data_IF_757563411107
#
_entry.id   IF_757563411107
#
_cell.length_a   1.000
_cell.length_b   1.000
_cell.length_c   1.000
_cell.angle_alpha   90.00
_cell.angle_beta   90.00
_cell.angle_gamma   90.00
#
_symmetry.space_group_name_H-M   'P 1'
#
loop_
_entity.id
_entity.type
_entity.pdbx_description
1 polymer ?
#
# COMPACT_ATOMS: atom_id res chain seq x y z
N UNK A 1 19.02 -23.68 -15.44
CA UNK A 1 19.55 -22.15 -15.66
C UNK A 1 18.43 -21.78 -16.50
N UNK A 2 17.97 -22.47 -17.74
CA UNK A 2 16.68 -21.56 -18.45
C UNK A 2 15.27 -21.37 -17.59
N UNK A 3 15.15 -22.40 -16.73
CA UNK A 3 13.61 -22.22 -16.02
C UNK A 3 13.56 -21.06 -15.06
N UNK A 4 14.84 -21.00 -14.56
CA UNK A 4 15.27 -19.77 -13.86
C UNK A 4 14.96 -18.46 -14.32
N UNK A 5 15.55 -18.34 -15.83
CA UNK A 5 15.21 -17.54 -16.82
C UNK A 5 13.92 -16.96 -16.98
N UNK A 6 13.22 -17.75 -17.48
CA UNK A 6 11.91 -17.54 -17.45
C UNK A 6 10.94 -17.40 -16.44
N UNK A 7 11.25 -17.93 -15.32
CA UNK A 7 10.68 -17.45 -14.06
C UNK A 7 10.90 -16.29 -13.82
N UNK A 8 12.01 -15.31 -13.80
CA UNK A 8 12.94 -14.41 -13.40
C UNK A 8 11.86 -13.21 -14.64
N UNK A 9 11.81 -13.40 -15.96
CA UNK A 9 11.15 -13.19 -17.11
C UNK A 9 9.73 -13.31 -16.60
N UNK A 10 9.02 -13.85 -16.35
CA UNK A 10 7.62 -13.61 -15.95
C UNK A 10 7.33 -12.73 -14.46
N UNK A 11 8.73 -13.26 -13.88
CA UNK A 11 8.65 -12.03 -12.43
C UNK A 11 8.48 -10.72 -12.91
N UNK A 12 8.90 -10.43 -14.47
CA UNK A 12 9.34 -8.85 -14.82
C UNK A 12 7.67 -8.38 -15.27
N UNK A 13 6.74 -9.11 -15.66
CA UNK A 13 5.66 -8.86 -16.04
C UNK A 13 4.58 -8.56 -15.01
N UNK A 14 4.09 -7.22 -15.23
CA UNK A 14 2.87 -7.38 -14.20
C UNK A 14 1.31 -7.31 -14.62
N UNK A 15 1.83 -8.97 -14.93
CA UNK A 15 0.34 -9.05 -15.71
C UNK A 15 -0.66 -9.15 -14.36
N UNK A 16 -1.73 -8.11 -14.16
CA UNK A 16 -2.79 -8.66 -13.28
C UNK A 16 -3.87 -9.69 -13.85
N UNK A 17 -4.22 -11.22 -13.37
CA UNK A 17 -4.99 -12.36 -13.82
C UNK A 17 -6.07 -11.97 -13.01
N UNK A 18 -6.47 -11.52 -11.90
CA UNK A 18 -7.21 -11.45 -11.08
C UNK A 18 -7.32 -9.94 -10.30
N UNK A 19 -7.90 -9.21 -10.24
CA UNK A 19 -8.09 -8.16 -8.91
C UNK A 19 -9.03 -8.33 -7.83
N UNK A 20 -8.95 -8.20 -6.55
CA UNK A 20 -9.81 -8.47 -5.53
C UNK A 20 -10.65 -6.98 -5.23
N UNK A 21 -11.60 -7.47 -4.97
CA UNK A 21 -12.63 -6.27 -4.25
C UNK A 21 -12.08 -6.09 -2.97
N UNK A 22 -12.27 -4.74 -2.94
CA UNK A 22 -11.70 -3.80 -1.68
C UNK A 22 -12.41 -4.32 -0.40
N UNK A 23 -12.31 -4.56 0.54
CA UNK A 23 -13.61 -4.80 1.87
C UNK A 23 -13.47 -4.21 2.51
N UNK A 24 -14.67 -4.32 3.29
CA UNK A 24 -14.70 -3.36 4.18
C UNK A 24 -13.66 -2.96 5.13
N UNK A 25 -13.21 -1.43 5.62
CA UNK A 25 -12.36 -0.97 6.60
C UNK A 25 -10.85 -1.23 6.39
N UNK A 26 -10.76 -1.83 4.73
CA UNK A 26 -9.64 -2.59 4.39
C UNK A 26 -8.51 -1.92 3.83
N UNK A 27 -7.29 -1.34 4.87
CA UNK A 27 -6.07 -0.76 4.14
C UNK A 27 -5.87 -0.97 2.79
N UNK A 28 -5.22 0.10 1.69
CA UNK A 28 -4.62 0.36 0.39
C UNK A 28 -3.30 -0.80 0.58
N UNK A 29 -2.73 -0.97 1.79
CA UNK A 29 -1.81 -2.31 2.19
C UNK A 29 -2.19 -3.27 2.20
N UNK A 30 -3.41 -4.09 2.83
CA UNK A 30 -3.59 -5.04 2.90
C UNK A 30 -4.35 -6.06 1.62
N UNK A 31 -4.96 -4.75 0.77
CA UNK A 31 -5.66 -4.79 -0.31
C UNK A 31 -4.40 -5.50 -1.56
N UNK A 32 -3.36 -4.63 -1.79
CA UNK A 32 -2.04 -4.92 -2.16
C UNK A 32 -1.35 -5.79 -1.85
N UNK A 33 -1.51 -6.18 -0.74
CA UNK A 33 -0.66 -7.73 -0.20
C UNK A 33 -1.34 -8.82 -0.65
N UNK A 34 -3.36 -8.72 -1.09
CA UNK A 34 -4.52 -10.02 -1.29
C UNK A 34 -3.75 -9.83 -3.07
N UNK A 35 -4.01 -8.75 -3.33
CA UNK A 35 -3.30 -8.85 -5.01
C UNK A 35 -2.38 -9.21 -5.47
N UNK A 36 -1.12 -9.35 -4.79
CA UNK A 36 -0.28 -9.28 -4.46
C UNK A 36 0.17 -11.10 -4.79
N UNK A 37 -0.68 -11.85 -3.60
CA UNK A 37 -0.91 -13.29 -3.19
C UNK A 37 -1.65 -13.84 -4.39
N UNK A 38 -3.20 -13.15 -4.70
CA UNK A 38 -3.55 -13.60 -5.31
C UNK A 38 -2.80 -13.60 -7.16
N UNK A 39 -1.97 -12.65 -7.48
CA UNK A 39 -1.34 -13.46 -8.78
C UNK A 39 0.29 -13.86 -8.73
N UNK A 40 0.58 -14.42 -7.91
CA UNK A 40 1.32 -15.40 -7.47
C UNK A 40 2.69 -14.28 -7.66
N UNK A 41 2.65 -13.35 -7.20
CA UNK A 41 4.03 -12.13 -7.75
C UNK A 41 5.43 -12.48 -6.63
N UNK A 42 5.63 -13.76 -6.15
CA UNK A 42 6.28 -13.89 -5.30
C UNK A 42 6.64 -13.85 -4.05
N UNK A 43 7.65 -13.26 -4.04
CA UNK A 43 8.02 -12.74 -2.40
C UNK A 43 7.80 -11.27 -2.64
N UNK A 44 7.42 -10.95 -0.72
CA UNK A 44 6.97 -9.04 -0.72
C UNK A 44 7.69 -8.22 -1.07
N UNK A 45 9.20 -8.71 -1.45
CA UNK A 45 10.61 -7.97 -2.42
C UNK A 45 9.85 -8.03 -3.71
N UNK A 46 9.41 -8.90 -4.10
CA UNK A 46 9.55 -8.86 -5.86
C UNK A 46 7.56 -8.47 -6.05
N UNK A 47 6.76 -8.32 -5.14
CA UNK A 47 5.54 -7.99 -4.89
C UNK A 47 5.78 -5.89 -5.03
N UNK A 48 6.56 -5.66 -4.07
CA UNK A 48 6.99 -3.96 -3.87
C UNK A 48 7.56 -3.83 -5.17
N UNK A 49 8.35 -4.32 -5.88
CA UNK A 49 9.23 -4.46 -7.22
C UNK A 49 8.46 -4.21 -7.88
N UNK A 50 7.36 -4.98 -8.08
CA UNK A 50 6.36 -4.93 -9.15
C UNK A 50 5.43 -3.43 -9.30
N UNK A 51 4.61 -3.57 -8.16
CA UNK A 51 4.06 -2.45 -7.39
C UNK A 51 4.49 -1.04 -7.87
N UNK A 52 5.59 -0.84 -7.07
CA UNK A 52 6.42 0.39 -7.08
C UNK A 52 7.35 0.74 -8.34
N UNK A 53 8.02 0.06 -8.75
CA UNK A 53 8.96 -0.43 -9.44
C UNK A 53 10.45 -0.21 -9.23
N UNK A 54 10.36 0.26 -7.88
CA UNK A 54 11.51 0.17 -7.15
C UNK A 54 12.28 -0.56 -6.15
N UNK A 55 13.67 -0.92 -5.95
CA UNK A 55 14.15 -1.48 -4.98
C UNK A 55 14.31 -0.75 -3.45
N UNK A 56 13.45 -0.15 -3.21
CA UNK A 56 14.22 1.29 -1.95
C UNK A 56 12.66 1.75 -1.40
N UNK A 57 11.73 1.10 -2.28
CA UNK A 57 10.62 1.59 -1.80
C UNK A 57 9.76 0.74 -0.40
N UNK A 58 9.80 1.38 0.37
CA UNK A 58 9.14 0.57 1.72
C UNK A 58 7.65 0.94 1.57
N UNK A 59 6.48 0.30 1.70
CA UNK A 59 5.21 -0.03 1.69
C UNK A 59 4.96 0.75 3.13
N UNK A 60 4.55 1.86 3.01
CA UNK A 60 3.95 2.30 4.60
C UNK A 60 2.55 1.96 4.54
N UNK A 61 1.89 1.66 5.98
CA UNK A 61 0.70 1.53 6.05
C UNK A 61 0.12 2.90 6.16
N UNK A 62 0.37 4.11 6.32
CA UNK A 62 0.28 4.93 6.59
C UNK A 62 -0.66 6.10 5.84
N UNK A 63 0.40 5.91 4.53
CA UNK A 63 0.12 6.50 3.11
C UNK A 63 1.11 5.83 2.24
N UNK A 64 0.60 5.48 1.31
CA UNK A 64 1.49 5.32 0.34
C UNK A 64 1.87 6.50 -0.28
N UNK A 65 3.34 6.37 -1.14
CA UNK A 65 4.06 6.98 -1.83
C UNK A 65 3.99 6.81 -3.14
N UNK A 66 4.32 7.48 -4.35
CA UNK A 66 4.32 6.57 -5.50
C UNK A 66 3.05 6.82 -6.21
N UNK A 67 2.18 6.78 -6.09
CA UNK A 67 1.13 6.42 -6.12
C UNK A 67 0.57 6.57 -7.70
N UNK A 68 1.06 7.43 -8.47
CA UNK A 68 1.02 7.64 -9.74
C UNK A 68 1.57 6.37 -10.57
N UNK A 69 3.24 6.24 -10.37
CA UNK A 69 3.54 4.99 -10.55
C UNK A 69 3.03 3.59 -10.37
N UNK A 70 2.53 3.68 -9.11
CA UNK A 70 1.69 2.15 -8.58
C UNK A 70 0.43 1.89 -9.46
N UNK A 71 -0.49 3.09 -9.57
CA UNK A 71 -1.48 2.97 -10.64
C UNK A 71 -1.37 2.37 -11.91
N UNK A 72 -0.43 3.15 -12.73
CA UNK A 72 0.26 2.78 -13.75
C UNK A 72 0.20 1.38 -13.68
N UNK A 73 1.41 0.75 -12.90
CA UNK A 73 1.99 -0.66 -12.83
C UNK A 73 0.62 -1.68 -12.36
N UNK A 74 -0.35 -0.74 -11.92
CA UNK A 74 -1.56 -1.99 -11.70
C UNK A 74 -2.66 -1.81 -12.89
N UNK A 75 -1.94 -1.14 -13.82
CA UNK A 75 -2.54 -1.31 -15.40
C UNK A 75 -4.52 -0.32 -14.88
N UNK A 76 -4.54 0.35 -13.37
CA UNK A 76 -5.46 1.11 -13.21
C UNK A 76 -6.68 0.34 -12.36
N UNK A 77 -6.24 -1.07 -12.36
CA UNK A 77 -6.95 -1.97 -11.77
C UNK A 77 -7.27 -1.75 -9.87
N UNK A 78 -6.87 -0.61 -9.29
CA UNK A 78 -7.11 0.00 -8.31
C UNK A 78 -8.84 -0.13 -7.69
N UNK A 79 -8.67 -0.01 -6.74
CA UNK A 79 -10.46 -0.22 -6.27
C UNK A 79 -10.97 1.18 -6.24
N UNK A 80 -10.70 1.92 -6.43
CA UNK A 80 -11.08 3.70 -6.39
C UNK A 80 -10.81 4.69 -7.34
N UNK A 81 -11.68 5.22 -8.12
CA UNK A 81 -11.55 6.15 -9.17
C UNK A 81 -10.73 7.09 -9.28
N UNK A 82 -10.79 7.77 -8.55
CA UNK A 82 -10.29 8.68 -7.23
C UNK A 82 -9.24 8.31 -6.56
N UNK A 83 -8.12 8.91 -6.82
CA UNK A 83 -7.00 9.44 -5.82
C UNK A 83 -7.16 9.85 -4.47
N UNK A 84 -7.94 11.12 -4.14
CA UNK A 84 -8.86 11.28 -2.82
C UNK A 84 -9.18 10.51 -2.47
N UNK A 85 -10.21 9.92 -2.96
CA UNK A 85 -11.35 8.27 -1.95
C UNK A 85 -10.18 7.55 -1.62
N UNK A 86 -9.19 7.23 -2.79
CA UNK A 86 -8.44 6.11 -2.15
C UNK A 86 -7.69 6.14 -0.77
N UNK A 87 -7.01 7.57 -0.97
CA UNK A 87 -6.46 8.18 0.53
C UNK A 87 -7.53 8.45 1.61
N UNK A 88 -8.69 8.90 1.52
CA UNK A 88 -9.40 9.17 2.35
C UNK A 88 -10.36 7.80 3.02
N UNK A 89 -10.45 7.14 1.78
CA UNK A 89 -11.20 5.79 3.04
C UNK A 89 -10.13 3.93 3.20
N UNK A 90 -8.96 4.14 2.25
CA UNK A 90 -7.82 3.07 2.74
C UNK A 90 -7.08 3.19 2.87
N UNK A 91 -6.83 4.37 3.34
CA UNK A 91 -5.64 5.03 4.43
C UNK A 91 -5.35 5.01 5.67
N UNK A 92 -4.99 5.66 6.76
CA UNK A 92 -4.72 6.35 7.53
C UNK A 92 -4.56 7.63 7.76
N UNK A 93 -4.32 8.41 6.11
CA UNK A 93 -4.60 9.88 6.21
C UNK A 93 -6.22 10.02 7.41
N UNK A 94 -7.33 9.72 7.31
CA UNK A 94 -8.34 10.61 8.24
C UNK A 94 -8.05 10.72 9.33
N UNK A 95 -7.28 9.85 10.08
CA UNK A 95 -6.71 9.95 11.36
C UNK A 95 -5.98 11.39 11.71
N UNK A 96 -5.30 11.97 10.47
CA UNK A 96 -4.22 12.83 10.57
C UNK A 96 -4.36 14.13 10.20
N UNK A 97 -5.63 14.51 9.10
CA UNK A 97 -6.73 14.98 8.72
C UNK A 97 -6.58 16.21 9.53
N UNK A 98 -7.27 16.52 11.25
CA UNK A 98 -7.48 17.40 11.81
C UNK A 98 -6.36 18.13 12.12
N UNK A 99 -4.93 17.55 12.40
CA UNK A 99 -3.64 17.71 12.98
C UNK A 99 -3.23 18.34 11.28
N UNK A 100 -3.57 18.58 10.04
CA UNK A 100 -3.34 19.39 9.38
C UNK A 100 -3.90 20.59 8.82
N UNK A 101 -3.60 21.69 8.47
CA UNK A 101 -4.01 22.71 7.64
C UNK A 101 -4.31 22.41 6.13
N UNK A 102 -4.43 23.34 5.57
CA UNK A 102 -5.37 23.21 4.02
C UNK A 102 -3.87 22.91 2.96
N UNK A 103 -2.78 23.79 3.59
CA UNK A 103 -2.08 23.93 2.82
C UNK A 103 -1.13 22.78 2.45
N UNK A 104 -0.73 21.86 3.87
CA UNK A 104 -0.18 20.85 4.31
C UNK A 104 -0.54 19.79 3.72
N UNK A 105 -2.22 19.86 3.52
CA UNK A 105 -3.53 18.46 3.55
C UNK A 105 -2.70 18.56 1.66
N UNK A 106 -2.76 19.79 1.38
CA UNK A 106 -2.32 19.55 -0.43
C UNK A 106 -1.35 19.59 -0.79
N UNK A 107 -0.23 19.81 -0.43
CA UNK A 107 1.41 19.37 -0.38
C UNK A 107 1.72 17.91 -0.10
N UNK A 108 1.01 16.91 1.08
CA UNK A 108 0.79 15.77 1.32
C UNK A 108 -0.02 15.30 0.26
N UNK A 109 -0.93 15.51 -0.44
CA UNK A 109 -1.40 14.91 -1.64
C UNK A 109 -0.51 14.61 -2.47
N UNK A 110 0.25 15.77 -3.02
CA UNK A 110 1.02 15.97 -4.12
C UNK A 110 2.39 14.87 -4.26
N UNK A 111 2.71 14.98 -2.92
CA UNK A 111 3.83 14.32 -2.59
C UNK A 111 3.69 12.63 -2.73
N UNK A 112 2.48 12.49 -1.83
CA UNK A 112 1.89 11.62 -1.92
C UNK A 112 2.11 10.30 -3.69
N UNK A 113 1.66 11.29 -4.27
CA UNK A 113 1.97 11.01 -5.89
C UNK A 113 3.19 11.00 -6.72
N UNK A 114 4.02 11.78 -6.50
CA UNK A 114 5.48 11.66 -6.97
C UNK A 114 6.29 11.03 -6.17
N UNK A 115 6.28 10.64 -4.95
CA UNK A 115 7.35 10.00 -3.82
C UNK A 115 8.01 10.37 -3.20
N UNK A 116 8.06 11.57 -3.11
CA UNK A 116 8.81 12.30 -1.54
C UNK A 116 8.17 11.54 -0.82
N UNK A 117 8.83 10.49 -0.22
CA UNK A 117 8.60 9.33 1.16
C UNK A 117 8.93 9.64 2.44
N UNK A 118 10.02 10.75 2.28
CA UNK A 118 10.79 10.95 3.67
C UNK A 118 9.94 12.03 4.18
N UNK A 119 9.71 13.15 3.14
CA UNK A 119 8.63 14.16 3.71
C UNK A 119 7.69 13.51 4.22
N UNK A 120 6.99 13.04 3.65
CA UNK A 120 5.62 12.63 3.91
C UNK A 120 5.28 12.52 5.41
N UNK A 121 6.46 11.26 6.05
CA UNK A 121 6.46 10.64 7.21
C UNK A 121 6.75 11.72 8.36
N UNK A 122 7.45 12.86 8.13
CA UNK A 122 7.96 14.17 8.78
C UNK A 122 6.94 15.36 8.34
N UNK A 123 5.77 15.08 7.48
CA UNK A 123 4.82 15.80 7.71
C UNK A 123 3.45 15.36 8.81
N UNK A 124 3.42 14.50 8.53
CA UNK A 124 2.76 13.44 9.78
C UNK A 124 2.99 13.53 11.29
N UNK A 125 4.15 14.21 11.51
CA UNK A 125 5.09 14.40 12.48
C UNK A 125 5.08 12.47 13.13
N UNK A 126 4.82 11.61 12.53
CA UNK A 126 5.09 10.08 12.63
C UNK A 126 6.61 9.68 12.96
N UNK A 127 7.98 10.65 12.97
CA UNK A 127 9.45 10.60 12.99
C UNK A 127 9.58 11.28 14.38
N UNK A 128 8.78 12.08 14.94
CA UNK A 128 9.50 12.45 15.97
C UNK A 128 8.84 12.05 17.21
N UNK A 129 7.22 10.83 17.12
CA UNK A 129 6.91 10.02 17.65
C UNK A 129 8.09 8.79 18.16
N UNK A 130 8.47 8.42 19.00
CA UNK A 130 9.32 6.88 19.11
C UNK A 130 8.59 5.61 18.67
N UNK A 131 7.45 5.90 18.27
CA UNK A 131 6.48 5.00 17.60
C UNK A 131 6.66 4.61 16.39
N UNK A 132 7.59 5.58 15.52
CA UNK A 132 7.67 5.49 13.87
C UNK A 132 8.91 4.54 13.42
N UNK A 133 9.16 4.02 14.45
CA UNK A 133 10.82 2.51 14.03
C UNK A 133 10.11 0.85 14.40
N UNK A 134 9.56 0.65 13.42
CA UNK A 134 9.67 -0.91 13.27
C UNK A 134 9.28 -1.61 14.39
N UNK A 135 8.23 -0.72 15.20
CA UNK A 135 7.36 -1.96 15.55
C UNK A 135 6.75 -2.89 15.05
N UNK A 136 6.63 -4.01 15.80
CA UNK A 136 5.78 -5.39 14.90
C UNK A 136 4.41 -4.76 15.26
N UNK A 137 3.55 -5.21 14.04
CA UNK A 137 2.21 -5.06 14.31
C UNK A 137 1.70 -5.00 15.41
N UNK A 138 0.93 -4.23 16.05
CA UNK A 138 -0.02 -5.13 17.58
C UNK A 138 -1.44 -4.62 16.96
N UNK A 139 -1.90 -6.27 17.12
CA UNK A 139 -3.52 -6.28 16.90
C UNK A 139 -4.20 -6.62 17.81
N UNK A 140 -5.61 -6.39 17.92
CA UNK A 140 -6.00 -7.29 19.04
C UNK A 140 -6.58 -8.63 18.89
N UNK A 141 -6.18 -9.44 19.51
CA UNK A 141 -6.41 -10.96 18.94
C UNK A 141 -8.19 -11.35 19.24
N UNK A 142 -8.95 -10.24 20.09
CA UNK A 142 -10.07 -10.60 19.37
C UNK A 142 -11.02 -9.99 18.15
N UNK A 143 -10.34 -9.15 17.73
CA UNK A 143 -10.46 -8.13 16.16
C UNK A 143 -9.85 -9.14 15.51
N UNK A 144 -8.87 -9.94 15.56
CA UNK A 144 -8.51 -10.87 14.34
C UNK A 144 -9.60 -12.61 14.52
N UNK A 145 -9.79 -12.53 15.61
CA UNK A 145 -10.84 -13.65 15.92
C UNK A 145 -11.99 -13.53 14.72
N UNK A 146 -12.59 -12.44 14.96
CA UNK A 146 -13.75 -11.37 14.64
C UNK A 146 -13.80 -11.50 13.03
N UNK A 147 -12.49 -11.08 12.73
CA UNK A 147 -12.02 -11.14 11.34
C UNK A 147 -12.13 -12.43 10.62
N UNK A 148 -11.52 -13.53 11.48
CA UNK A 148 -11.39 -14.67 10.46
C UNK A 148 -12.20 -15.70 10.18
N UNK A 149 -13.62 -14.89 11.38
CA UNK A 149 -15.00 -15.58 11.05
C UNK A 149 -15.69 -15.48 10.33
N UNK A 150 -15.50 -13.74 9.96
CA UNK A 150 -16.65 -12.47 9.28
C UNK A 150 -15.82 -13.18 7.26
N UNK A 151 -14.54 -13.21 7.86
CA UNK A 151 -13.94 -12.56 6.02
C UNK A 151 -13.20 -14.19 5.73
N UNK A 152 -12.59 -15.35 6.85
CA UNK A 152 -11.91 -16.09 6.61
C UNK A 152 -10.13 -15.86 7.10
N UNK A 153 -9.54 -16.89 6.98
CA UNK A 153 -8.20 -16.76 7.09
C UNK A 153 -7.45 -16.50 5.69
N UNK A 154 -6.85 -15.66 5.71
CA UNK A 154 -6.18 -15.03 4.03
C UNK A 154 -4.69 -15.91 4.39
#
# INVERSE_FOLDING_TARGET
MELANVYRARLASTTICYTPELLHDELLYSWLCRLAILNAWGTGRDAVRKIFGGRTVTPSLTLPSHFDAMNERCARALPHDSFADLMEVSTLLPYHRPFLDHERYAQLMEDSRSGNSLDLKLRLGLVANRFGINTPHRFCPACVAEDIEMNGCH
#
